data_IF_702707686522
#
_entry.id   IF_702707686522
#
_cell.length_a   1.000
_cell.length_b   1.000
_cell.length_c   1.000
_cell.angle_alpha   90.00
_cell.angle_beta   90.00
_cell.angle_gamma   90.00
#
_symmetry.space_group_name_H-M   'P 1'
#
loop_
_entity.id
_entity.type
_entity.pdbx_description
1 polymer ?
#
# COMPACT_ATOMS: atom_id res chain seq x y z
N UNK A 1 29.89 8.51 6.97
CA UNK A 1 30.20 10.11 6.83
C UNK A 1 29.61 9.98 8.31
N UNK A 2 30.32 11.16 9.32
CA UNK A 2 30.43 12.10 10.35
C UNK A 2 29.86 12.69 10.59
N UNK A 3 28.68 12.62 10.51
CA UNK A 3 27.59 14.48 10.83
C UNK A 3 27.96 14.66 12.56
N UNK A 4 28.23 16.21 12.56
CA UNK A 4 28.49 16.59 13.76
C UNK A 4 27.01 16.32 14.77
N UNK A 5 27.41 15.71 15.88
CA UNK A 5 26.48 15.83 17.07
C UNK A 5 25.52 16.73 17.28
N UNK A 6 24.52 15.87 16.76
CA UNK A 6 23.06 17.36 16.86
C UNK A 6 22.06 17.29 15.41
N UNK A 7 22.88 16.94 14.66
CA UNK A 7 22.94 17.14 12.54
C UNK A 7 21.89 15.74 12.48
N UNK A 8 20.74 16.16 12.53
CA UNK A 8 19.89 14.77 11.34
C UNK A 8 19.33 14.84 10.17
N UNK A 9 19.37 14.04 9.27
CA UNK A 9 18.96 13.98 7.93
C UNK A 9 16.90 14.18 8.31
N UNK A 10 17.03 15.31 8.52
CA UNK A 10 14.91 15.27 8.08
C UNK A 10 15.14 16.69 7.33
N UNK A 11 14.76 15.74 6.00
CA UNK A 11 13.84 16.74 5.09
C UNK A 11 12.72 16.85 5.09
N UNK A 12 12.13 17.73 4.45
CA UNK A 12 10.75 18.19 3.78
C UNK A 12 10.16 17.22 2.90
N UNK A 13 9.15 17.50 3.06
CA UNK A 13 8.39 17.03 1.64
C UNK A 13 9.09 17.26 0.35
N UNK A 14 8.91 18.99 0.27
CA UNK A 14 9.41 19.65 -0.89
C UNK A 14 10.78 19.46 -1.05
N UNK A 15 11.61 19.53 -0.35
CA UNK A 15 13.22 19.07 -0.46
C UNK A 15 13.27 17.61 -0.85
N UNK A 16 12.65 16.50 -0.52
CA UNK A 16 12.74 15.00 -0.93
C UNK A 16 12.06 15.36 -2.67
N UNK A 17 11.71 16.13 -2.61
CA UNK A 17 11.22 16.25 -4.48
C UNK A 17 11.80 16.88 -5.09
N UNK A 18 12.12 18.19 -4.68
CA UNK A 18 12.96 18.99 -5.87
C UNK A 18 14.06 18.90 -5.54
N UNK A 19 15.06 18.58 -4.43
CA UNK A 19 16.48 18.20 -3.82
C UNK A 19 16.92 16.84 -4.46
N UNK A 20 16.30 15.95 -3.52
CA UNK A 20 16.70 14.48 -3.90
C UNK A 20 15.84 13.58 -5.46
N UNK A 21 14.65 13.69 -5.24
CA UNK A 21 13.88 13.18 -6.46
C UNK A 21 14.29 13.70 -7.62
N UNK A 22 13.97 14.58 -7.91
CA UNK A 22 14.36 15.94 -8.87
C UNK A 22 16.17 15.40 -9.56
N UNK A 23 16.56 16.11 -9.14
CA UNK A 23 17.88 15.50 -9.36
C UNK A 23 18.63 14.01 -9.56
N UNK A 24 18.01 12.92 -8.71
CA UNK A 24 17.89 11.82 -9.32
C UNK A 24 17.77 10.86 -10.84
N UNK A 25 16.46 11.67 -10.79
CA UNK A 25 15.79 11.45 -11.78
C UNK A 25 16.52 12.38 -13.27
N UNK A 26 16.68 13.46 -12.80
CA UNK A 26 17.17 13.59 -14.52
C UNK A 26 19.06 13.89 -14.44
N UNK A 27 19.60 12.83 -13.47
CA UNK A 27 20.86 12.23 -13.40
C UNK A 27 22.05 13.36 -13.08
N UNK A 28 21.49 14.36 -11.86
CA UNK A 28 22.34 15.35 -11.79
C UNK A 28 23.15 14.90 -10.39
N UNK A 29 24.58 14.12 -10.30
CA UNK A 29 25.22 13.99 -9.19
C UNK A 29 25.56 14.58 -8.58
N UNK A 30 25.56 16.07 -8.88
CA UNK A 30 26.87 16.78 -8.09
C UNK A 30 25.74 17.53 -7.03
N UNK A 31 24.61 17.49 -7.31
CA UNK A 31 23.58 17.82 -6.11
C UNK A 31 23.34 16.72 -5.14
N UNK A 32 23.31 15.81 -5.33
CA UNK A 32 23.59 14.36 -4.11
C UNK A 32 24.46 13.78 -3.76
N UNK A 33 25.86 14.56 -3.59
CA UNK A 33 27.57 14.20 -3.42
C UNK A 33 27.37 13.77 -1.63
N UNK A 34 26.55 14.23 -1.04
CA UNK A 34 26.18 14.11 0.25
C UNK A 34 25.02 13.68 0.58
N UNK A 35 24.38 12.66 0.11
CA UNK A 35 22.96 12.23 0.04
C UNK A 35 22.89 11.40 1.33
N UNK A 36 21.93 10.95 2.13
CA UNK A 36 22.03 9.48 2.89
C UNK A 36 21.06 9.15 2.21
N UNK A 37 20.43 9.02 1.13
CA UNK A 37 19.61 7.88 0.13
C UNK A 37 20.19 7.29 -0.43
N UNK A 38 19.76 6.13 -0.68
CA UNK A 38 20.19 4.24 -1.02
C UNK A 38 19.83 4.60 -1.79
N UNK A 39 20.34 3.78 -2.75
CA UNK A 39 19.42 2.64 -4.23
C UNK A 39 19.38 1.68 -3.38
N UNK A 40 18.16 1.34 -3.37
CA UNK A 40 17.57 0.00 -3.27
C UNK A 40 16.22 -0.53 -3.39
N UNK A 41 15.97 -1.47 -3.60
CA UNK A 41 14.45 -2.10 -4.18
C UNK A 41 13.81 -2.32 -2.91
N UNK A 42 12.81 -1.54 -2.44
CA UNK A 42 12.02 -1.63 -1.50
C UNK A 42 10.46 -2.56 -1.36
N UNK A 43 10.87 -3.16 -2.61
CA UNK A 43 9.58 -4.31 -2.91
C UNK A 43 10.36 -5.18 -3.01
N UNK A 44 11.73 -5.38 -3.23
CA UNK A 44 12.26 -7.20 -3.32
C UNK A 44 11.96 -7.65 -2.75
N UNK A 45 11.69 -9.07 -2.89
CA UNK A 45 11.25 -10.47 -2.13
C UNK A 45 12.20 -10.39 -0.70
N UNK A 46 12.87 -10.34 -1.09
CA UNK A 46 13.83 -10.73 0.19
C UNK A 46 13.84 -9.96 1.49
N UNK A 47 13.24 -8.82 1.25
CA UNK A 47 13.18 -7.95 2.11
C UNK A 47 14.80 -7.24 2.81
N UNK A 48 15.42 -6.60 2.47
CA UNK A 48 17.17 -6.53 2.69
C UNK A 48 16.72 -5.18 3.45
N UNK A 49 15.74 -4.40 2.83
CA UNK A 49 15.83 -3.00 3.61
C UNK A 49 15.62 -3.55 5.32
N UNK A 50 15.11 -4.12 5.63
CA UNK A 50 14.70 -4.45 7.41
C UNK A 50 16.44 -5.27 7.86
N UNK A 51 17.02 -5.78 6.94
CA UNK A 51 18.18 -5.75 7.91
C UNK A 51 19.67 -4.50 8.17
N UNK A 52 19.02 -3.27 7.18
CA UNK A 52 19.52 -1.94 7.09
C UNK A 52 19.15 -1.55 8.83
N UNK A 53 17.72 -1.79 8.69
CA UNK A 53 17.51 -1.11 9.87
C UNK A 53 18.12 -1.63 11.58
N UNK A 54 17.78 -3.38 11.53
CA UNK A 54 18.81 -3.99 12.67
C UNK A 54 20.01 -3.56 12.67
N UNK A 55 20.93 -3.82 11.46
CA UNK A 55 22.73 -2.82 12.01
C UNK A 55 22.93 -1.87 11.84
N UNK A 56 21.97 -0.91 11.68
CA UNK A 56 22.21 0.19 12.17
C UNK A 56 21.66 1.02 13.47
N UNK A 57 20.88 0.37 14.02
CA UNK A 57 19.29 0.14 15.00
C UNK A 57 18.64 2.31 14.45
N UNK A 58 18.66 2.56 13.49
CA UNK A 58 17.99 3.82 13.02
C UNK A 58 16.78 3.75 12.55
N UNK A 59 15.91 4.94 12.88
CA UNK A 59 14.21 4.41 12.71
C UNK A 59 13.82 4.60 11.78
N UNK A 60 14.68 5.23 10.73
CA UNK A 60 14.24 5.56 9.44
C UNK A 60 15.13 5.35 8.25
N UNK A 61 14.81 5.33 7.55
CA UNK A 61 15.75 5.38 6.19
C UNK A 61 14.84 5.93 4.62
N UNK A 62 15.80 6.28 3.82
CA UNK A 62 15.43 6.86 2.50
C UNK A 62 15.94 5.86 1.73
N UNK A 63 15.05 6.13 0.40
CA UNK A 63 15.58 4.71 -0.67
C UNK A 63 15.22 5.19 -1.92
N UNK A 64 16.13 5.00 -2.78
CA UNK A 64 15.63 5.25 -4.11
C UNK A 64 15.34 3.77 -4.57
N UNK A 65 14.37 3.97 -5.28
CA UNK A 65 13.66 2.85 -5.83
C UNK A 65 13.11 2.63 -7.50
N UNK A 66 13.47 1.81 -8.08
CA UNK A 66 13.09 1.60 -9.50
C UNK A 66 11.59 1.10 -9.66
N UNK A 67 10.42 1.37 -10.14
CA UNK A 67 9.37 1.03 -9.85
C UNK A 67 9.30 -0.44 -11.10
N UNK A 68 8.51 -1.06 -10.92
CA UNK A 68 8.55 -2.42 -12.05
C UNK A 68 7.10 -1.93 -12.07
N UNK A 69 7.06 -2.52 -13.44
CA UNK A 69 5.71 -2.47 -13.66
C UNK A 69 4.85 -4.21 -13.76
N UNK A 70 3.97 -4.13 -13.61
CA UNK A 70 3.21 -5.29 -13.48
C UNK A 70 2.89 -6.19 -14.85
N UNK A 71 2.88 -5.33 -15.88
CA UNK A 71 2.72 -6.02 -17.08
C UNK A 71 3.49 -4.69 -18.49
N UNK A 72 4.15 -5.42 -18.95
CA UNK A 72 5.09 -4.46 -19.95
C UNK A 72 4.30 -3.35 -20.50
N UNK A 73 3.31 -3.17 -20.79
CA UNK A 73 2.52 -2.64 -21.05
C UNK A 73 1.46 -1.47 -20.10
N UNK A 74 1.34 -1.58 -19.23
CA UNK A 74 0.72 -1.33 -18.18
C UNK A 74 0.92 -0.13 -17.28
N UNK A 75 -0.21 0.69 -16.94
CA UNK A 75 0.75 1.75 -15.81
C UNK A 75 0.35 1.75 -14.54
N UNK A 76 0.00 0.22 -14.54
CA UNK A 76 0.06 -0.22 -12.56
C UNK A 76 1.59 -0.87 -12.49
N UNK A 77 2.32 -0.23 -11.48
CA UNK A 77 3.28 -0.84 -11.05
C UNK A 77 3.46 -1.59 -10.44
N UNK A 78 3.87 -2.68 -10.14
CA UNK A 78 4.03 -3.73 -8.68
C UNK A 78 4.18 -3.07 -7.52
N UNK A 79 4.02 -3.64 -6.60
CA UNK A 79 4.61 -2.90 -5.02
C UNK A 79 4.08 -4.02 -4.13
N UNK A 80 4.07 -5.57 -4.61
CA UNK A 80 4.18 -6.65 -4.12
C UNK A 80 5.43 -6.78 -3.39
N UNK A 81 5.59 -7.57 -2.01
CA UNK A 81 7.04 -7.58 -1.11
C UNK A 81 6.83 -9.01 -0.93
N UNK A 82 6.65 -10.04 -2.00
CA UNK A 82 6.25 -11.24 -1.94
C UNK A 82 5.72 -12.08 -1.34
N UNK A 83 6.64 -13.10 -0.91
CA UNK A 83 6.19 -14.23 0.61
C UNK A 83 5.68 -13.37 2.01
N UNK A 84 6.89 -12.60 2.25
CA UNK A 84 7.01 -11.87 3.74
C UNK A 84 5.96 -10.94 3.91
N UNK A 85 5.03 -10.72 3.15
CA UNK A 85 3.74 -9.72 3.55
C UNK A 85 3.64 -8.16 2.28
N UNK A 86 2.60 -7.62 2.53
CA UNK A 86 2.10 -6.81 1.40
C UNK A 86 2.26 -5.03 2.39
N UNK A 87 2.57 -4.66 1.18
CA UNK A 87 2.23 -2.50 1.45
C UNK A 87 0.82 -2.82 0.71
N UNK A 88 0.09 -2.16 2.19
CA UNK A 88 -1.42 -1.52 1.97
C UNK A 88 -0.91 -0.23 1.93
N UNK A 89 -1.77 0.29 0.60
CA UNK A 89 -1.61 1.70 0.12
C UNK A 89 -2.94 2.40 0.49
N UNK A 90 -2.49 3.36 0.91
CA UNK A 90 -3.54 5.30 1.37
C UNK A 90 -3.63 5.98 0.08
N UNK A 91 -4.06 6.88 0.24
CA UNK A 91 -4.51 7.80 -0.49
C UNK A 91 -3.45 9.16 -0.94
N UNK A 92 -3.29 9.10 -2.09
CA UNK A 92 -2.62 10.29 -2.63
C UNK A 92 -2.78 11.77 -2.22
N UNK A 93 -1.38 12.22 -1.15
CA UNK A 93 -1.33 13.35 -0.91
C UNK A 93 -0.30 14.28 -1.91
N UNK A 94 -0.97 15.14 -2.57
CA UNK A 94 -0.25 16.21 -3.42
C UNK A 94 0.76 17.47 -2.68
N UNK A 95 2.11 17.46 -3.34
CA UNK A 95 3.08 18.11 -2.58
C UNK A 95 3.16 19.58 -3.42
N UNK A 96 3.06 20.67 -2.84
CA UNK A 96 2.87 22.06 -3.79
C UNK A 96 4.31 22.48 -3.33
N UNK A 97 4.95 23.53 -4.03
CA UNK A 97 5.76 24.34 -3.89
C UNK A 97 5.10 25.81 -3.86
N UNK A 98 5.89 26.83 -3.39
CA UNK A 98 5.24 28.55 -3.34
C UNK A 98 6.97 29.50 -4.00
N UNK A 99 6.84 29.20 -4.92
CA UNK A 99 8.40 30.18 -5.15
C UNK A 99 8.41 31.44 -4.82
N UNK A 100 9.68 31.98 -3.88
CA UNK A 100 9.40 33.21 -3.12
C UNK A 100 8.55 33.39 -2.05
N UNK A 101 7.74 32.09 -1.29
CA UNK A 101 6.92 31.93 -0.27
C UNK A 101 5.43 32.79 -0.70
N UNK A 102 5.83 33.36 -2.08
CA UNK A 102 3.85 33.61 -2.34
C UNK A 102 2.98 32.64 -2.51
N UNK A 103 2.12 32.48 -1.63
CA UNK A 103 1.00 31.38 -1.82
C UNK A 103 0.37 31.86 -2.80
N UNK A 104 0.01 32.85 -3.85
CA UNK A 104 -0.41 32.84 -4.59
C UNK A 104 0.30 32.27 -6.27
N UNK A 105 1.53 31.43 -5.89
CA UNK A 105 2.07 30.93 -6.90
C UNK A 105 2.35 29.64 -6.57
N UNK A 106 1.22 28.58 -6.20
CA UNK A 106 0.70 27.64 -5.75
C UNK A 106 1.62 26.95 -6.99
N UNK A 107 2.09 26.00 -6.78
CA UNK A 107 2.55 25.15 -7.99
C UNK A 107 2.98 23.17 -7.72
N UNK A 108 2.07 22.46 -8.07
CA UNK A 108 1.86 21.42 -7.72
C UNK A 108 3.45 20.68 -8.57
N UNK A 109 3.91 20.14 -7.55
CA UNK A 109 5.84 19.46 -7.81
C UNK A 109 5.64 18.06 -7.86
N UNK A 110 4.70 17.16 -6.96
CA UNK A 110 4.75 16.08 -6.88
C UNK A 110 3.65 15.57 -6.05
N UNK A 111 4.00 13.69 -5.45
CA UNK A 111 2.92 13.24 -4.92
C UNK A 111 3.62 12.52 -3.86
N UNK A 112 2.90 12.22 -2.48
CA UNK A 112 3.49 11.13 -1.91
C UNK A 112 2.30 10.15 -1.57
N UNK A 113 2.62 9.23 -1.57
CA UNK A 113 1.60 7.94 -0.85
C UNK A 113 1.60 7.11 0.21
N UNK A 114 0.81 6.78 1.13
CA UNK A 114 0.96 6.08 2.43
C UNK A 114 1.29 4.46 2.28
N UNK A 115 1.82 4.14 2.50
CA UNK A 115 1.61 2.62 2.87
C UNK A 115 1.83 1.90 4.13
N UNK A 116 1.06 1.00 4.50
CA UNK A 116 1.18 0.28 5.78
C UNK A 116 1.36 -0.87 5.26
N UNK A 117 2.45 -1.26 6.12
CA UNK A 117 3.02 -2.92 5.90
C UNK A 117 1.95 -3.79 6.60
N UNK A 118 1.58 -4.58 6.17
CA UNK A 118 0.89 -5.73 6.72
C UNK A 118 1.99 -7.53 6.45
N UNK A 119 2.31 -8.02 7.93
CA UNK A 119 2.78 -9.04 7.74
C UNK A 119 2.49 -10.16 7.16
N UNK A 120 3.56 -11.22 6.68
CA UNK A 120 2.13 -12.43 5.88
C UNK A 120 2.46 -13.80 7.31
N UNK A 121 1.73 -14.00 7.92
CA UNK A 121 1.21 -14.65 9.37
C UNK A 121 1.80 -16.02 8.82
N UNK A 122 1.96 -16.73 7.51
CA UNK A 122 2.31 -17.84 7.45
C UNK A 122 3.99 -18.04 8.00
N UNK A 123 4.79 -17.19 7.98
CA UNK A 123 6.26 -17.15 8.18
C UNK A 123 6.86 -16.60 9.09
N UNK A 124 5.82 -16.90 10.16
CA UNK A 124 6.00 -16.36 11.70
C UNK A 124 7.33 -16.84 12.53
N UNK A 125 8.02 -17.87 11.97
CA UNK A 125 8.88 -18.75 12.62
C UNK A 125 10.14 -17.48 13.18
N UNK A 126 10.55 -16.48 12.45
CA UNK A 126 11.05 -15.09 12.93
C UNK A 126 10.61 -14.51 13.37
N UNK A 127 11.12 -14.03 15.04
CA UNK A 127 10.50 -13.23 15.99
C UNK A 127 11.02 -11.93 15.33
N UNK A 128 11.80 -11.65 14.56
CA UNK A 128 12.02 -10.13 13.94
C UNK A 128 10.81 -10.05 13.08
N UNK A 129 9.63 -10.51 12.76
CA UNK A 129 8.49 -10.75 11.82
C UNK A 129 7.94 -9.80 12.96
N UNK A 130 8.13 -10.08 14.54
CA UNK A 130 6.74 -9.46 15.72
C UNK A 130 6.71 -8.28 15.95
N UNK A 131 7.84 -7.62 15.91
CA UNK A 131 7.84 -6.12 16.83
C UNK A 131 8.00 -5.18 15.46
N UNK A 132 6.87 -4.55 15.55
CA UNK A 132 6.84 -2.71 14.90
C UNK A 132 5.51 -2.86 13.92
N UNK A 133 5.08 -1.99 13.72
CA UNK A 133 4.30 -1.74 12.56
C UNK A 133 5.61 -0.49 11.95
N UNK A 134 5.57 -0.91 10.41
CA UNK A 134 6.28 -0.69 8.98
C UNK A 134 5.19 0.56 8.29
N UNK A 135 5.85 1.80 8.36
CA UNK A 135 5.03 2.99 7.32
C UNK A 135 6.10 2.94 6.36
N UNK A 136 5.78 3.54 5.21
CA UNK A 136 5.91 3.70 4.25
C UNK A 136 5.92 5.42 3.28
N UNK A 137 6.49 6.04 3.03
CA UNK A 137 6.09 7.34 2.30
C UNK A 137 6.73 7.48 0.66
N UNK A 138 6.09 6.99 -0.54
CA UNK A 138 6.42 7.17 -1.67
C UNK A 138 6.14 8.02 -2.00
N UNK A 139 7.04 8.87 -2.78
CA UNK A 139 7.27 10.32 -3.56
C UNK A 139 7.67 9.93 -4.94
N UNK A 140 7.07 11.01 -5.77
CA UNK A 140 6.89 11.10 -6.90
C UNK A 140 7.22 11.90 -7.45
N UNK A 141 7.68 12.14 -8.60
CA UNK A 141 7.82 13.74 -9.30
C UNK A 141 6.12 13.49 -9.89
N UNK A 142 6.09 14.73 -10.10
CA UNK A 142 4.75 15.52 -10.94
C UNK A 142 4.73 17.03 -11.22
N UNK A 143 3.41 17.11 -12.28
CA UNK A 143 2.91 18.10 -12.41
C UNK A 143 4.58 19.16 -13.12
N UNK A 144 4.53 20.61 -12.22
CA UNK A 144 5.48 21.26 -13.50
C UNK A 144 7.38 21.03 -13.50
N UNK A 145 7.61 19.90 -12.46
CA UNK A 145 9.16 19.09 -12.65
C UNK A 145 9.00 17.97 -13.45
N UNK A 146 8.00 17.39 -13.82
CA UNK A 146 7.98 16.36 -15.25
C UNK A 146 7.78 17.37 -17.06
N UNK A 147 6.94 18.78 -17.27
CA UNK A 147 6.88 19.29 -18.05
C UNK A 147 8.40 20.03 -18.66
N UNK A 148 9.48 20.39 -17.91
CA UNK A 148 10.21 20.68 -17.84
C UNK A 148 11.48 20.93 -18.27
N UNK A 149 11.23 19.32 -19.06
CA UNK A 149 11.86 18.60 -20.18
C UNK A 149 11.11 18.23 -21.18
N UNK A 150 11.37 18.44 -22.83
CA UNK A 150 10.63 18.24 -23.89
C UNK A 150 11.22 16.55 -24.40
N UNK A 151 13.17 16.93 -24.06
CA UNK A 151 13.42 15.90 -25.03
C UNK A 151 14.45 14.97 -24.17
N UNK A 152 13.35 13.92 -23.61
CA UNK A 152 13.88 12.84 -22.50
C UNK A 152 13.13 11.53 -23.66
N UNK A 153 14.04 10.82 -24.42
CA UNK A 153 13.53 9.26 -25.09
C UNK A 153 13.59 8.55 -24.29
N UNK A 154 14.48 8.40 -22.77
CA UNK A 154 14.23 7.59 -21.94
C UNK A 154 12.92 7.72 -21.20
N UNK A 155 11.47 6.75 -21.87
CA UNK A 155 10.88 6.37 -20.74
C UNK A 155 10.76 5.63 -19.33
N UNK A 156 12.01 5.35 -18.69
CA UNK A 156 12.34 5.08 -17.32
C UNK A 156 12.54 6.27 -16.47
N UNK A 157 12.62 7.53 -17.03
CA UNK A 157 12.57 8.65 -15.91
C UNK A 157 11.27 9.03 -14.81
N UNK A 158 10.59 8.05 -15.44
CA UNK A 158 9.34 7.93 -14.56
C UNK A 158 9.16 6.97 -13.64
N UNK A 159 10.43 6.04 -13.37
CA UNK A 159 9.94 4.59 -13.05
C UNK A 159 10.68 5.01 -11.43
N UNK A 160 11.69 6.06 -10.81
CA UNK A 160 12.63 6.27 -9.78
C UNK A 160 10.97 6.95 -8.83
N UNK A 161 10.92 6.43 -7.26
CA UNK A 161 10.49 7.13 -6.53
C UNK A 161 12.05 7.19 -5.23
N UNK A 162 10.99 8.05 -4.39
CA UNK A 162 12.03 8.08 -3.14
C UNK A 162 11.44 7.24 -1.96
N UNK A 163 11.40 6.46 -1.34
CA UNK A 163 10.96 6.06 -0.54
C UNK A 163 11.28 6.10 1.10
N UNK A 164 10.89 6.67 1.69
CA UNK A 164 11.14 7.04 3.50
C UNK A 164 10.15 6.45 3.81
N UNK A 165 11.11 5.32 5.00
CA UNK A 165 10.85 3.77 5.24
C UNK A 165 10.82 3.99 6.90
N UNK A 166 10.01 3.81 7.85
CA UNK A 166 9.91 3.89 8.92
C UNK A 166 9.34 2.80 9.63
N UNK A 167 10.34 2.54 11.12
CA UNK A 167 9.52 1.80 12.22
C UNK A 167 8.64 2.65 13.57
N UNK A 168 7.26 2.35 13.15
CA UNK A 168 6.38 3.24 14.18
C UNK A 168 6.69 2.55 15.54
N UNK A 169 7.02 3.17 16.68
CA UNK A 169 6.63 2.73 17.66
C UNK A 169 5.48 2.57 18.27
N UNK A 170 4.91 1.36 19.53
CA UNK A 170 3.15 1.27 20.04
C UNK A 170 3.09 2.18 20.61
N UNK A 171 3.85 3.55 20.74
CA UNK A 171 2.85 4.51 21.47
C UNK A 171 1.97 5.55 20.97
N UNK A 172 2.43 5.62 19.77
CA UNK A 172 1.80 6.42 18.69
C UNK A 172 0.32 5.64 17.80
N UNK A 173 0.05 4.56 18.75
CA UNK A 173 -1.59 3.99 18.48
C UNK A 173 -2.60 4.89 18.75
N UNK A 174 -3.56 5.30 17.73
CA UNK A 174 -5.20 5.67 18.28
C UNK A 174 -5.68 4.22 18.33
N UNK A 175 -5.51 3.69 19.38
CA UNK A 175 -7.08 2.14 19.42
C UNK A 175 -7.81 2.40 19.56
N UNK A 176 -8.22 2.38 18.12
CA UNK A 176 -9.55 2.54 17.06
C UNK A 176 -9.86 0.84 16.15
N UNK A 177 -10.37 0.31 16.85
CA UNK A 177 -11.42 -1.03 16.25
C UNK A 177 -10.62 -2.21 16.10
N UNK A 178 -10.00 -2.64 16.80
CA UNK A 178 -10.11 -4.05 16.48
C UNK A 178 -10.99 -5.03 17.69
N UNK A 179 -12.30 -5.01 17.06
CA UNK A 179 -13.05 -6.13 17.77
C UNK A 179 -14.16 -5.83 16.63
N UNK A 180 -14.45 -6.97 15.35
CA UNK A 180 -14.87 -7.60 14.87
C UNK A 180 -15.29 -8.79 15.99
N UNK A 181 -16.69 -7.90 15.96
CA UNK A 181 -17.74 -9.17 17.01
C UNK A 181 -17.79 -10.45 15.44
N UNK A 182 -17.20 -12.03 16.20
CA UNK A 182 -17.64 -12.80 14.83
C UNK A 182 -19.28 -12.65 15.61
N UNK A 183 -20.02 -12.26 15.06
CA UNK A 183 -21.80 -12.56 15.33
C UNK A 183 -22.10 -14.44 14.52
N UNK A 184 -22.69 -14.64 15.65
CA UNK A 184 -22.92 -16.00 15.82
C UNK A 184 -24.10 -16.03 14.87
N UNK A 185 -24.20 -16.72 13.76
CA UNK A 185 -25.49 -16.83 12.92
C UNK A 185 -26.87 -17.11 13.89
N UNK A 186 -27.54 -16.40 13.33
CA UNK A 186 -29.26 -16.67 14.55
C UNK A 186 -29.94 -17.67 13.83
N UNK A 187 -30.11 -18.97 14.80
CA UNK A 187 -30.80 -19.97 14.81
C UNK A 187 -32.51 -19.08 14.96
N UNK A 188 -33.14 -18.94 13.49
CA UNK A 188 -34.30 -18.60 13.41
C UNK A 188 -35.74 -19.30 14.38
N UNK A 189 -36.21 -18.51 14.21
CA UNK A 189 -37.66 -18.74 15.63
C UNK A 189 -38.05 -19.72 14.73
N UNK A 190 -38.95 -21.28 15.59
CA UNK A 190 -39.94 -21.85 15.34
C UNK A 190 -40.80 -21.20 14.83
N UNK A 191 -41.89 -21.24 13.71
CA UNK A 191 -42.55 -20.57 12.82
C UNK A 191 -43.97 -21.28 14.14
N UNK A 192 -44.68 -20.03 14.09
CA UNK A 192 -45.92 -20.21 14.49
C UNK A 192 -46.94 -20.91 13.81
N UNK A 193 -47.08 -22.23 14.83
CA UNK A 193 -48.47 -22.85 13.74
C UNK A 193 -49.92 -22.05 13.93
N UNK A 194 -50.38 -21.46 12.92
CA UNK A 194 -51.77 -20.81 12.93
C UNK A 194 -52.83 -21.65 12.86
N UNK A 195 -54.07 -21.91 13.29
CA UNK A 195 -54.51 -23.10 13.20
C UNK A 195 -56.34 -23.17 12.05
N UNK A 196 -56.06 -24.11 11.57
CA UNK A 196 -57.11 -24.90 10.50
C UNK A 196 -58.89 -23.60 10.79
N UNK A 197 -59.21 -23.27 9.49
CA UNK A 197 -60.51 -23.37 9.01
C UNK A 197 -61.20 -24.06 7.89
N UNK A 198 -61.85 -24.42 7.92
CA UNK A 198 -62.41 -25.89 7.10
C UNK A 198 -63.44 -25.00 5.73
N UNK A 199 -63.11 -25.75 4.75
CA UNK A 199 -64.45 -26.47 4.31
C UNK A 199 -64.06 -26.74 3.03
N UNK A 200 -64.64 -28.28 2.78
CA UNK A 200 -65.25 -29.03 1.37
C UNK A 200 -64.53 -29.35 0.35
N UNK A 201 -64.44 -30.58 0.08
CA UNK A 201 -65.07 -31.23 -0.15
C UNK A 201 -65.72 -31.39 -2.07
N UNK A 202 -64.85 -32.09 -2.93
CA UNK A 202 -65.94 -33.03 -3.89
C UNK A 202 -65.26 -33.79 -4.62
N UNK A 203 -65.74 -35.13 -4.19
CA UNK A 203 -65.64 -36.19 -4.47
C UNK A 203 -65.78 -36.46 -6.37
N UNK A 204 -64.41 -37.09 -6.56
CA UNK A 204 -65.00 -38.17 -7.82
C UNK A 204 -64.05 -39.64 -7.92
N UNK A 205 -65.09 -40.20 -7.21
CA UNK A 205 -64.45 -42.12 -7.72
C UNK A 205 -65.12 -42.23 -9.34
N UNK A 206 -63.91 -42.18 -9.89
CA UNK A 206 -64.20 -43.68 -11.24
C UNK A 206 -62.98 -44.71 -11.29
N UNK A 207 -63.68 -46.13 -11.00
CA UNK A 207 -62.79 -47.31 -11.78
C UNK A 207 -61.55 -47.58 -13.07
N UNK A 208 -60.98 -48.46 -12.73
CA UNK A 208 -60.30 -49.47 -13.88
C UNK A 208 -60.14 -48.76 -14.90
N UNK A 209 -58.63 -49.65 -15.41
CA UNK A 209 -57.98 -51.16 -15.96
C UNK A 209 -56.89 -51.30 -15.48
N UNK A 210 -56.87 -52.47 -14.74
CA UNK A 210 -55.69 -53.74 -14.63
C UNK A 210 -55.74 -54.37 -16.35
N UNK A 211 -54.74 -55.03 -16.91
CA UNK A 211 -54.32 -55.70 -17.17
C UNK A 211 -53.47 -56.21 -18.40
N UNK A 212 -52.04 -56.57 -18.48
CA UNK A 212 -51.59 -57.10 -18.99
C UNK A 212 -51.50 -57.99 -20.48
N UNK A 213 -50.51 -58.13 -21.15
CA UNK A 213 -50.62 -59.34 -21.86
C UNK A 213 -49.64 -59.64 -23.08
N UNK A 214 -48.65 -60.09 -22.83
CA UNK A 214 -47.93 -60.89 -23.99
C UNK A 214 -48.82 -62.25 -23.90
N UNK A 215 -48.49 -62.84 -24.71
CA UNK A 215 -48.64 -64.18 -25.33
C UNK A 215 -50.24 -64.96 -24.47
#
# INVERSE_FOLDING_TARGET
METLPGYRFNPTDNELIMHFLFHKVYNKPEYLSVSPIMDFDVYSENQQWRSVFQETGQKEFFFYTVLKKKTEYGSRFDRSAGGCGTWKSQKDKHIYCYPGGDKSQKKHIGSMRSFSFIPNNNNLTDASVVSGRWVMHEYRLNGILLDKQPCSNNNHNHDYVLCRVKKERESQIPMAKARQEVEEPAIAPPLAICPEAEAEQMFFTFDEINGNGWV
#
